data_IF_334526669188
#
_entry.id   IF_334526669188
#
_cell.length_a   1.000
_cell.length_b   1.000
_cell.length_c   1.000
_cell.angle_alpha   90.00
_cell.angle_beta   90.00
_cell.angle_gamma   90.00
#
_symmetry.space_group_name_H-M   'P 1'
#
loop_
_entity.id
_entity.type
_entity.pdbx_description
1 polymer ?
#
# COMPACT_ATOMS: atom_id res chain seq x y z
N UNK A 1 -18.10 -5.71 -4.11
CA UNK A 1 -18.62 -4.78 -4.20
C UNK A 1 -16.81 -3.82 -4.13
N UNK A 2 -17.27 -3.14 -5.29
CA UNK A 2 -15.59 -2.12 -5.61
C UNK A 2 -15.95 -1.39 -4.45
N UNK A 3 -14.54 -1.00 -3.97
CA UNK A 3 -14.75 -0.14 -2.84
C UNK A 3 -13.63 0.97 -3.65
N UNK A 4 -14.05 2.47 -3.05
CA UNK A 4 -12.89 3.18 -3.43
C UNK A 4 -11.98 3.34 -2.12
N UNK A 5 -11.19 3.54 -2.21
CA UNK A 5 -9.81 3.52 -1.53
C UNK A 5 -8.75 4.73 -1.32
N UNK A 6 -8.54 5.50 -0.51
CA UNK A 6 -7.72 6.95 -0.45
C UNK A 6 -6.94 6.82 0.73
N UNK A 7 -5.63 8.06 0.40
CA UNK A 7 -4.51 7.70 1.04
C UNK A 7 -4.68 7.51 2.27
N UNK A 8 -5.90 7.84 3.43
CA UNK A 8 -6.20 7.85 4.26
C UNK A 8 -6.85 6.33 4.62
N UNK A 9 -7.00 5.11 3.58
CA UNK A 9 -7.06 3.78 4.52
C UNK A 9 -6.36 3.51 4.30
N UNK A 10 -5.45 3.10 4.86
CA UNK A 10 -4.00 2.58 4.89
C UNK A 10 -3.88 1.05 5.14
N UNK A 11 -4.49 0.63 5.98
CA UNK A 11 -4.53 -0.76 5.93
C UNK A 11 -5.11 -1.33 5.07
N UNK A 12 -6.39 -0.71 4.92
CA UNK A 12 -6.55 -1.71 3.17
C UNK A 12 -5.74 -1.69 2.05
N UNK A 13 -5.19 -0.39 2.10
CA UNK A 13 -3.95 -0.22 1.28
C UNK A 13 -2.90 -1.41 0.92
N UNK A 14 -2.28 -1.42 2.71
CA UNK A 14 -1.01 -2.37 2.58
C UNK A 14 -1.76 -3.75 2.49
N UNK A 15 -2.98 -4.37 2.55
CA UNK A 15 -3.70 -5.59 2.60
C UNK A 15 -3.63 -5.75 0.73
N UNK A 16 -4.21 -4.95 0.15
CA UNK A 16 -4.35 -4.56 -1.32
C UNK A 16 -2.99 -4.59 -2.08
N UNK A 17 -1.88 -4.12 -1.27
CA UNK A 17 -0.13 -4.19 -1.88
C UNK A 17 0.25 -5.34 -1.85
N UNK A 18 -0.30 -5.93 -0.64
CA UNK A 18 0.24 -7.49 -0.15
C UNK A 18 -0.66 -8.48 -1.40
N UNK A 19 -1.47 -8.59 -1.70
CA UNK A 19 -2.45 -9.21 -2.41
C UNK A 19 -1.68 -9.47 -3.83
N UNK A 20 -0.93 -8.13 -4.47
CA UNK A 20 -0.45 -7.77 -5.80
C UNK A 20 0.89 -8.45 -5.69
N UNK A 21 1.33 -8.07 -4.77
CA UNK A 21 2.94 -8.25 -4.65
C UNK A 21 2.97 -9.18 -3.42
N UNK A 22 3.07 -10.31 -3.06
CA UNK A 22 2.71 -11.34 -2.19
C UNK A 22 3.92 -11.22 -2.10
N UNK A 23 5.30 -11.48 -2.62
CA UNK A 23 6.71 -11.44 -2.84
C UNK A 23 7.84 -10.65 -2.32
N UNK A 24 7.12 -9.56 -2.46
CA UNK A 24 8.28 -8.40 -2.81
C UNK A 24 7.80 -7.97 -1.09
N UNK A 25 9.12 -7.36 -0.35
CA UNK A 25 8.97 -6.89 0.90
C UNK A 25 9.38 -5.47 0.83
N UNK A 26 8.07 -5.17 1.54
CA UNK A 26 7.53 -3.48 1.64
C UNK A 26 8.69 -2.60 1.79
N UNK A 27 9.77 -2.77 2.71
CA UNK A 27 10.86 -2.16 3.19
C UNK A 27 12.00 -1.92 2.18
N UNK A 28 11.71 -3.37 0.88
CA UNK A 28 13.21 -2.67 -0.28
C UNK A 28 12.21 -2.09 -0.64
N UNK A 29 11.14 -1.06 -1.40
CA UNK A 29 10.62 -0.71 -2.54
C UNK A 29 10.63 1.03 -1.60
N UNK A 30 11.31 1.65 -2.71
CA UNK A 30 11.53 2.57 -2.05
C UNK A 30 10.00 3.77 -2.41
N UNK A 31 10.07 5.14 -1.95
CA UNK A 31 8.62 5.85 -1.89
C UNK A 31 7.95 6.15 -3.11
N UNK A 32 9.03 6.40 -4.10
CA UNK A 32 8.59 7.02 -5.85
C UNK A 32 8.16 5.32 -6.23
N UNK A 33 8.24 4.51 -6.01
CA UNK A 33 7.73 3.12 -6.38
C UNK A 33 6.41 2.67 -5.30
N UNK A 34 6.43 3.13 -4.55
CA UNK A 34 5.27 2.93 -3.49
C UNK A 34 4.21 3.78 -4.42
N UNK A 35 4.46 5.25 -4.53
CA UNK A 35 3.23 5.60 -4.72
C UNK A 35 2.94 5.34 -5.92
N UNK A 36 3.53 4.58 -6.75
CA UNK A 36 3.04 4.22 -8.25
C UNK A 36 2.58 2.95 -7.89
N UNK A 37 2.55 2.66 -6.82
CA UNK A 37 2.02 1.05 -6.91
C UNK A 37 0.58 1.43 -6.06
N UNK A 38 0.51 2.29 -5.11
CA UNK A 38 -0.90 2.72 -4.81
C UNK A 38 -1.56 3.05 -5.56
N UNK A 39 -1.20 4.04 -6.65
CA UNK A 39 -2.17 4.62 -7.18
C UNK A 39 -2.65 4.16 -8.29
N UNK A 40 -1.54 2.93 -8.31
CA UNK A 40 -2.06 1.55 -9.67
C UNK A 40 -3.46 0.61 -9.25
N UNK A 41 -3.43 1.34 -7.99
CA UNK A 41 -4.60 -0.08 -7.48
C UNK A 41 -5.82 -0.05 -8.24
N UNK A 42 -6.54 -0.74 -8.74
CA UNK A 42 -7.85 -0.49 -9.36
C UNK A 42 -8.93 0.26 -8.38
N UNK A 43 -9.00 0.06 -7.43
CA UNK A 43 -10.11 0.76 -6.27
C UNK A 43 -9.28 1.96 -5.71
N UNK A 44 -8.23 2.47 -5.89
CA UNK A 44 -7.91 3.28 -5.42
C UNK A 44 -7.94 4.63 -6.76
N UNK A 45 -9.14 5.43 -5.08
CA UNK A 45 -9.58 7.08 -6.01
C UNK A 45 -9.21 8.37 -5.60
N UNK A 46 -7.78 7.88 -4.68
CA UNK A 46 -7.38 9.12 -4.29
C UNK A 46 -6.62 10.11 -5.05
N UNK A 47 -6.45 11.52 -5.11
CA UNK A 47 -5.98 12.14 -5.74
C UNK A 47 -4.21 11.92 -5.82
N UNK A 48 -3.59 11.50 -6.70
CA UNK A 48 -2.14 11.07 -6.56
C UNK A 48 -1.01 12.50 -6.28
N UNK A 49 -1.69 14.09 -6.52
CA UNK A 49 -0.51 14.63 -5.61
C UNK A 49 -0.85 14.99 -4.31
N UNK A 50 -1.98 14.18 -3.27
CA UNK A 50 -2.38 14.52 -2.13
C UNK A 50 -1.54 13.66 -1.19
N UNK A 51 -0.94 12.47 -1.64
CA UNK A 51 0.69 11.67 -0.83
C UNK A 51 1.36 12.57 -0.08
N UNK A 52 2.34 12.18 1.16
CA UNK A 52 3.23 13.11 1.83
C UNK A 52 3.68 11.35 2.44
N UNK A 53 5.04 12.26 2.56
CA UNK A 53 6.45 11.15 3.09
C UNK A 53 5.24 10.27 5.03
N UNK A 54 4.90 10.95 5.50
CA UNK A 54 4.30 10.03 6.67
C UNK A 54 3.36 9.28 5.77
N UNK A 55 2.51 9.56 4.90
CA UNK A 55 1.47 8.67 4.45
C UNK A 55 1.83 7.32 3.63
N UNK A 56 2.79 7.97 2.77
CA UNK A 56 3.84 6.57 2.43
C UNK A 56 4.23 5.46 3.30
N UNK A 57 4.93 6.51 4.63
CA UNK A 57 5.50 5.13 5.52
C UNK A 57 4.35 4.53 6.06
N UNK A 58 3.26 5.33 6.61
CA UNK A 58 2.34 4.71 7.40
C UNK A 58 1.47 3.50 6.34
N UNK A 59 1.50 3.45 4.88
CA UNK A 59 1.15 2.43 4.01
C UNK A 59 2.24 1.14 4.01
N UNK A 60 3.41 1.94 4.31
CA UNK A 60 4.95 0.80 3.99
C UNK A 60 4.54 0.48 5.10
N UNK A 61 4.25 0.44 6.11
CA UNK A 61 4.21 -0.07 7.63
C UNK A 61 3.03 -0.83 7.79
N UNK A 62 1.94 -0.78 7.00
CA UNK A 62 0.71 -1.38 7.25
C UNK A 62 0.83 -2.65 6.11
N UNK A 63 1.68 -2.79 4.99
CA UNK A 63 2.19 -3.47 3.96
C UNK A 63 3.19 -4.40 4.52
N UNK A 64 4.27 -4.11 5.10
CA UNK A 64 4.96 -4.94 6.06
C UNK A 64 4.39 -5.44 7.02
N UNK A 65 3.28 -4.85 7.46
CA UNK A 65 2.20 -6.12 8.76
C UNK A 65 2.01 -6.91 8.08
N UNK A 66 1.13 -7.04 6.89
CA UNK A 66 0.77 -8.00 6.01
C UNK A 66 1.49 -8.74 5.52
N UNK A 67 3.04 -8.33 4.94
CA UNK A 67 3.70 -9.17 4.53
C UNK A 67 4.38 -10.23 5.39
N UNK A 68 4.74 -9.77 6.61
CA UNK A 68 5.39 -10.53 7.94
C UNK A 68 3.85 -11.29 8.61
N UNK A 69 2.71 -11.45 8.25
CA UNK A 69 1.82 -12.51 8.32
C UNK A 69 1.24 -13.32 7.90
N UNK A 70 1.50 -12.92 6.34
CA UNK A 70 1.53 -14.00 5.76
C UNK A 70 3.10 -15.12 5.46
N UNK A 71 4.29 -14.76 5.83
CA UNK A 71 5.27 -15.34 5.42
C UNK A 71 5.48 -16.03 6.90
N UNK A 72 5.04 -15.46 8.34
CA UNK A 72 5.47 -16.18 9.45
C UNK A 72 4.32 -17.19 9.48
N UNK A 73 3.28 -16.71 8.94
CA UNK A 73 1.90 -17.52 9.38
C UNK A 73 1.79 -19.13 9.53
#
# INVERSE_FOLDING_TARGET
>A
MPREITWTDVLEIGIQLQEKFPELDPYTVRFTDLHRYVIALPDFKGDPGASNEGKLEAIQMAWHEEFQDRTIG
#
